data_IF_386044636510
#
_entry.id   IF_386044636510
#
_cell.length_a   1.000
_cell.length_b   1.000
_cell.length_c   1.000
_cell.angle_alpha   90.00
_cell.angle_beta   90.00
_cell.angle_gamma   90.00
#
_symmetry.space_group_name_H-M   'P 1'
#
loop_
_entity.id
_entity.type
_entity.pdbx_description
1 polymer ?
#
# COMPACT_ATOMS: atom_id res chain seq x y z
N UNK A 1 0.45 15.76 24.80
CA UNK A 1 -0.01 14.92 25.30
C UNK A 1 -1.28 14.62 25.72
N UNK A 2 -1.86 13.00 25.66
CA UNK A 2 -2.81 12.86 25.57
C UNK A 2 -3.65 11.64 26.68
N UNK A 3 -4.79 12.18 27.21
CA UNK A 3 -5.53 12.09 28.35
C UNK A 3 -6.86 11.64 28.37
N UNK A 4 -7.43 11.17 29.08
CA UNK A 4 -9.08 10.67 29.29
C UNK A 4 -9.07 11.46 31.25
N UNK A 5 -10.25 11.54 31.11
CA UNK A 5 -11.08 12.17 32.56
C UNK A 5 -10.37 11.32 33.65
N UNK A 6 -10.36 10.17 33.83
CA UNK A 6 -9.98 9.34 34.76
C UNK A 6 -8.33 9.45 35.42
N UNK A 7 -7.36 10.15 34.23
CA UNK A 7 -6.01 11.04 34.47
C UNK A 7 -5.91 11.85 35.35
N UNK A 8 -6.95 12.69 35.94
CA UNK A 8 -6.96 13.53 36.24
C UNK A 8 -7.96 13.79 38.13
N UNK A 9 -8.12 11.94 37.95
CA UNK A 9 -8.99 11.83 39.63
C UNK A 9 -7.46 12.16 40.39
N UNK A 10 -8.14 11.95 41.89
CA UNK A 10 -7.01 12.27 42.98
C UNK A 10 -6.38 11.01 43.37
N UNK A 11 -5.27 11.25 44.05
CA UNK A 11 -3.88 9.94 44.08
C UNK A 11 -4.80 8.62 44.79
N UNK A 12 -4.87 7.60 43.36
CA UNK A 12 -5.47 6.67 43.95
C UNK A 12 -6.82 6.04 43.32
N UNK A 13 -7.31 7.16 42.42
CA UNK A 13 -8.14 6.97 41.20
C UNK A 13 -7.79 6.03 40.50
N UNK A 14 -8.50 4.92 39.43
CA UNK A 14 -8.25 4.17 38.66
C UNK A 14 -7.79 4.32 37.48
N UNK A 15 -6.89 4.37 36.97
CA UNK A 15 -6.36 5.02 35.11
C UNK A 15 -5.95 3.66 34.60
N UNK A 16 -6.77 3.82 33.38
CA UNK A 16 -6.91 2.80 32.30
C UNK A 16 -5.29 3.65 31.61
N UNK A 17 -4.61 4.33 31.86
CA UNK A 17 -3.37 4.68 31.55
C UNK A 17 -3.55 5.19 29.77
N UNK A 18 -2.60 4.00 29.08
CA UNK A 18 -2.69 4.56 27.52
C UNK A 18 -3.70 4.11 26.83
N UNK A 19 -5.15 3.30 27.57
CA UNK A 19 -6.03 3.14 26.94
C UNK A 19 -6.96 3.93 26.88
N UNK A 20 -6.44 4.90 25.87
CA UNK A 20 -7.76 6.74 25.54
C UNK A 20 -7.20 6.43 24.18
N UNK A 21 -8.28 7.58 23.86
CA UNK A 21 -8.43 7.81 22.34
C UNK A 21 -8.59 6.89 21.50
N UNK A 22 -9.59 6.23 21.61
CA UNK A 22 -10.10 4.93 20.83
C UNK A 22 -11.22 5.19 19.67
N UNK A 23 -11.73 6.56 19.84
CA UNK A 23 -12.60 7.11 19.01
C UNK A 23 -12.03 7.58 17.93
N UNK A 24 -12.73 7.59 16.68
CA UNK A 24 -12.19 7.65 15.07
C UNK A 24 -11.48 9.42 14.74
N UNK A 25 -11.86 9.80 15.38
CA UNK A 25 -10.98 11.04 15.71
C UNK A 25 -10.46 11.52 16.74
N UNK A 26 -8.94 12.18 16.58
CA UNK A 26 -8.62 12.46 17.62
C UNK A 26 -8.91 13.59 18.45
N UNK A 27 -8.55 14.27 19.63
CA UNK A 27 -8.85 14.97 20.43
C UNK A 27 -9.14 16.68 19.71
N UNK A 28 -8.02 17.23 19.33
CA UNK A 28 -7.92 18.07 18.39
C UNK A 28 -8.93 17.91 17.05
N UNK A 29 -9.87 17.08 17.21
CA UNK A 29 -11.04 16.72 15.88
C UNK A 29 -9.73 16.43 14.74
N UNK A 30 -8.52 16.44 14.15
CA UNK A 30 -8.09 15.83 13.35
C UNK A 30 -8.02 14.28 13.15
N UNK A 31 -8.30 14.08 12.12
CA UNK A 31 -9.09 12.60 11.31
C UNK A 31 -7.95 11.68 11.17
N UNK A 32 -8.17 10.32 11.52
CA UNK A 32 -7.16 9.45 12.22
C UNK A 32 -7.87 8.31 10.65
N UNK A 33 -6.91 7.34 10.19
CA UNK A 33 -6.90 6.90 8.93
C UNK A 33 -7.96 6.02 9.04
N UNK A 34 -8.60 5.50 9.96
CA UNK A 34 -9.35 4.28 10.02
C UNK A 34 -10.72 5.61 9.72
N UNK A 35 -11.01 6.96 10.06
CA UNK A 35 -12.03 7.53 9.82
C UNK A 35 -12.26 7.68 7.80
N UNK A 36 -11.56 7.72 7.06
CA UNK A 36 -11.24 7.65 5.59
C UNK A 36 -11.91 6.42 5.34
N UNK A 37 -11.50 5.42 6.19
CA UNK A 37 -12.59 4.19 5.85
C UNK A 37 -13.58 3.95 5.97
N UNK A 38 -14.05 4.75 7.11
CA UNK A 38 -15.48 4.46 7.09
C UNK A 38 -15.94 5.75 6.48
N UNK A 39 -15.74 6.65 5.90
CA UNK A 39 -16.55 7.41 4.84
C UNK A 39 -16.68 6.86 3.62
N UNK A 40 -15.83 5.43 3.40
CA UNK A 40 -15.61 4.93 2.20
C UNK A 40 -16.79 4.12 2.45
N UNK A 41 -16.92 3.47 3.66
CA UNK A 41 -17.58 2.25 3.86
C UNK A 41 -19.28 2.83 3.99
N UNK A 42 -19.17 3.88 4.86
CA UNK A 42 -20.67 4.28 4.28
C UNK A 42 -21.23 5.57 3.67
N UNK A 43 -20.67 5.46 2.85
CA UNK A 43 -20.90 6.74 1.31
C UNK A 43 -21.69 6.05 0.74
N UNK A 44 -22.92 6.92 0.40
CA UNK A 44 -24.75 6.45 -0.62
C UNK A 44 -24.30 6.41 -1.58
N UNK A 45 -22.87 7.19 -2.51
CA UNK A 45 -22.96 7.01 -4.24
C UNK A 45 -22.29 5.89 -4.06
N UNK A 46 -22.81 5.07 -4.89
CA UNK A 46 -21.87 3.43 -5.58
C UNK A 46 -21.15 4.24 -6.66
N UNK A 47 -20.28 4.01 -7.06
CA UNK A 47 -19.27 3.89 -8.55
C UNK A 47 -19.11 2.09 -8.69
N UNK A 48 -19.75 1.46 -9.30
CA UNK A 48 -20.14 -0.38 -9.81
C UNK A 48 -19.53 -0.51 -11.83
N UNK A 49 -19.59 -1.38 -12.15
CA UNK A 49 -19.15 -1.76 -13.21
C UNK A 49 -18.63 -0.57 -14.23
N UNK A 50 -17.63 -0.88 -13.99
CA UNK A 50 -16.56 -0.11 -14.73
C UNK A 50 -16.38 -0.27 -15.96
N UNK A 51 -16.47 -0.51 -17.10
CA UNK A 51 -16.35 -0.67 -18.65
C UNK A 51 -15.04 0.20 -18.91
N UNK A 52 -13.57 -0.35 -19.43
CA UNK A 52 -13.30 0.08 -19.81
C UNK A 52 -13.18 0.53 -21.91
N UNK A 53 -13.87 -0.58 -21.75
CA UNK A 53 -13.94 -0.19 -23.43
C UNK A 53 -15.26 0.47 -24.23
N UNK A 54 -16.14 0.36 -23.01
CA UNK A 54 -16.94 1.38 -23.55
C UNK A 54 -17.12 2.84 -23.10
N UNK A 55 -16.02 2.67 -22.12
CA UNK A 55 -15.77 3.91 -21.21
C UNK A 55 -17.19 4.65 -20.01
N UNK A 56 -18.36 3.27 -19.92
CA UNK A 56 -19.27 3.86 -18.95
C UNK A 56 -19.04 3.49 -17.59
N UNK A 57 -19.39 3.42 -17.04
CA UNK A 57 -19.59 3.52 -15.16
C UNK A 57 -21.20 3.25 -14.87
N UNK A 58 -21.01 2.22 -14.05
CA UNK A 58 -22.52 2.86 -13.27
C UNK A 58 -22.74 3.37 -12.10
N UNK A 59 -23.61 4.14 -11.45
CA UNK A 59 -23.73 4.84 -10.50
C UNK A 59 -24.46 4.79 -9.94
N UNK A 60 -24.34 3.78 -8.33
CA UNK A 60 -25.73 3.61 -7.67
C UNK A 60 -26.03 4.64 -6.59
N UNK A 61 -27.70 5.51 -6.13
CA UNK A 61 -27.76 5.99 -5.13
C UNK A 61 -28.58 5.22 -4.41
N UNK A 62 -27.89 5.49 -2.81
CA UNK A 62 -28.09 4.59 -1.78
C UNK A 62 -28.76 5.85 -1.05
N UNK A 63 -28.90 7.41 -1.10
CA UNK A 63 -29.39 8.03 -0.75
C UNK A 63 -31.39 7.70 -0.41
N UNK A 64 -31.97 7.43 0.68
CA UNK A 64 -32.84 7.90 1.15
C UNK A 64 -34.07 8.79 0.28
N UNK A 65 -33.38 9.79 0.21
CA UNK A 65 -34.28 11.18 -0.11
C UNK A 65 -33.97 12.07 -0.97
N UNK A 66 -32.77 11.49 -1.70
CA UNK A 66 -31.42 12.68 -1.97
C UNK A 66 -31.31 12.23 -3.35
N UNK A 67 -31.63 13.20 -4.25
CA UNK A 67 -31.08 13.08 -5.97
C UNK A 67 -29.81 12.96 -6.10
N UNK A 68 -29.28 12.43 -6.95
CA UNK A 68 -27.52 12.68 -7.29
C UNK A 68 -27.75 13.87 -8.52
N UNK A 69 -28.28 14.47 -8.73
CA UNK A 69 -28.38 15.94 -9.14
C UNK A 69 -27.17 17.38 -8.65
N UNK A 70 -28.17 16.78 -6.98
CA UNK A 70 -27.15 17.34 -6.16
C UNK A 70 -26.03 17.98 -6.36
N UNK A 71 -25.19 16.81 -6.76
CA UNK A 71 -23.56 16.57 -6.39
C UNK A 71 -22.57 16.63 -7.57
N UNK A 72 -21.46 17.26 -7.70
CA UNK A 72 -20.77 17.49 -9.19
C UNK A 72 -19.98 15.61 -9.15
N UNK A 73 -19.92 15.74 -10.44
CA UNK A 73 -19.01 14.17 -10.60
C UNK A 73 -18.10 14.19 -11.55
N UNK A 74 -16.58 13.85 -10.98
CA UNK A 74 -15.77 13.98 -11.81
C UNK A 74 -14.84 12.67 -12.25
N UNK A 75 -13.63 12.49 -12.83
CA UNK A 75 -12.85 11.24 -12.58
C UNK A 75 -11.47 12.13 -12.43
N UNK A 76 -10.20 10.98 -12.55
CA UNK A 76 -9.15 11.66 -12.32
C UNK A 76 -8.49 9.97 -12.57
N UNK A 77 -7.75 9.97 -13.72
CA UNK A 77 -6.99 8.77 -13.99
C UNK A 77 -5.42 9.28 -13.91
N UNK A 78 -4.78 7.99 -13.26
CA UNK A 78 -3.42 8.38 -12.29
C UNK A 78 -2.80 7.24 -13.48
N UNK A 79 -1.41 7.94 -13.03
CA UNK A 79 -0.02 6.61 -13.96
C UNK A 79 1.06 6.78 -12.70
N UNK A 80 0.86 5.27 -12.23
CA UNK A 80 1.78 4.81 -10.92
C UNK A 80 1.83 5.97 -9.93
N UNK A 81 0.65 6.18 -9.56
CA UNK A 81 -0.23 7.16 -8.37
C UNK A 81 0.15 8.54 -9.20
N UNK A 82 0.63 9.16 -10.20
CA UNK A 82 0.13 10.45 -10.69
C UNK A 82 -0.70 11.29 -11.47
N UNK A 83 -1.61 11.84 -11.20
CA UNK A 83 -2.64 12.06 -11.96
C UNK A 83 -1.97 12.83 -13.27
N UNK A 84 -2.46 12.47 -14.48
CA UNK A 84 -2.17 12.49 -15.78
C UNK A 84 -3.41 13.00 -16.49
N UNK A 85 -4.47 12.67 -15.69
CA UNK A 85 -6.15 13.21 -16.71
C UNK A 85 -7.24 13.92 -15.34
N UNK A 86 -7.76 14.51 -15.48
CA UNK A 86 -9.05 14.90 -15.02
C UNK A 86 -9.91 15.08 -15.88
N UNK A 87 -11.44 14.24 -15.89
CA UNK A 87 -12.68 14.65 -16.42
C UNK A 87 -13.86 14.97 -15.18
N UNK A 88 -15.06 15.88 -16.14
CA UNK A 88 -16.12 16.01 -15.56
C UNK A 88 -17.10 14.38 -16.12
N UNK A 89 -17.99 14.14 -15.47
CA UNK A 89 -19.44 13.04 -15.26
C UNK A 89 -20.00 14.11 -15.28
N UNK A 90 -20.87 14.39 -16.61
CA UNK A 90 -22.10 15.46 -16.63
C UNK A 90 -23.32 14.96 -16.32
N UNK A 91 -24.33 15.10 -15.76
CA UNK A 91 -25.91 14.94 -16.48
C UNK A 91 -26.24 13.69 -15.45
N UNK A 92 -25.88 13.35 -14.71
CA UNK A 92 -26.03 12.44 -13.28
C UNK A 92 -27.42 12.45 -12.89
N UNK A 93 -28.57 12.27 -13.51
CA UNK A 93 -29.41 12.05 -12.72
C UNK A 93 -29.99 10.68 -11.81
N UNK A 94 -30.10 10.24 -10.73
CA UNK A 94 -30.62 9.21 -10.19
C UNK A 94 -31.34 9.73 -9.28
N UNK A 95 -32.90 9.19 -9.45
CA UNK A 95 -33.34 9.09 -7.83
C UNK A 95 -33.26 7.82 -6.77
N UNK A 96 -33.50 8.60 -5.49
CA UNK A 96 -33.54 7.45 -4.51
C UNK A 96 -33.20 5.84 -4.69
N UNK A 97 -32.48 4.83 -4.90
CA UNK A 97 -32.99 4.05 -4.23
C UNK A 97 -32.34 3.54 -5.86
N UNK A 98 -32.12 4.31 -7.15
CA UNK A 98 -31.59 4.16 -8.64
C UNK A 98 -30.04 3.79 -8.61
N UNK A 99 -30.14 3.04 -9.88
CA UNK A 99 -28.89 3.07 -10.44
C UNK A 99 -28.96 3.93 -12.05
N UNK A 100 -27.60 4.63 -12.12
CA UNK A 100 -27.80 5.28 -14.04
C UNK A 100 -26.57 4.60 -14.43
N UNK A 101 -26.60 4.38 -15.52
CA UNK A 101 -25.14 4.51 -16.62
C UNK A 101 -25.02 5.12 -16.99
N UNK A 102 -23.59 5.75 -17.21
CA UNK A 102 -22.99 7.04 -17.83
C UNK A 102 -21.72 6.83 -18.63
N UNK A 103 -21.98 6.84 -19.75
CA UNK A 103 -20.05 7.76 -20.48
C UNK A 103 -20.01 8.82 -19.87
N UNK A 104 -18.54 8.96 -19.63
CA UNK A 104 -17.76 9.71 -19.56
C UNK A 104 -16.26 10.08 -20.23
N UNK A 105 -16.06 9.60 -21.46
CA UNK A 105 -14.98 9.56 -21.95
C UNK A 105 -14.96 9.52 -23.25
N UNK A 106 -14.63 9.61 -24.08
CA UNK A 106 -14.44 9.59 -25.90
C UNK A 106 -13.19 8.81 -25.58
N UNK A 107 -12.93 7.50 -25.00
CA UNK A 107 -11.29 6.75 -24.76
C UNK A 107 -10.62 7.42 -23.87
N UNK A 108 -9.59 6.26 -23.23
CA UNK A 108 -8.67 6.93 -22.23
C UNK A 108 -7.43 7.41 -23.28
N UNK A 109 -6.93 8.49 -23.50
CA UNK A 109 -6.04 9.54 -24.67
C UNK A 109 -5.59 8.71 -25.03
N UNK A 110 -5.03 7.96 -25.89
CA UNK A 110 -4.00 7.03 -26.92
C UNK A 110 -2.71 7.33 -26.77
N UNK A 111 -2.52 9.12 -26.27
CA UNK A 111 -1.24 9.84 -26.31
C UNK A 111 -0.50 9.77 -25.22
N UNK A 112 -1.53 9.06 -24.05
CA UNK A 112 -1.06 9.14 -22.75
C UNK A 112 -1.07 7.45 -22.40
N UNK A 113 -0.86 6.13 -23.48
CA UNK A 113 -0.44 4.61 -23.33
C UNK A 113 0.82 4.86 -22.50
N UNK A 114 0.67 4.63 -21.12
CA UNK A 114 1.43 4.44 -20.38
C UNK A 114 2.21 2.93 -20.10
N UNK A 115 3.33 3.15 -19.82
CA UNK A 115 3.71 1.93 -19.33
C UNK A 115 3.84 1.49 -17.58
N UNK A 116 3.03 2.29 -17.17
CA UNK A 116 2.44 1.47 -15.93
C UNK A 116 1.32 1.23 -15.33
N UNK A 117 1.35 1.38 -14.18
CA UNK A 117 -0.06 1.07 -12.99
C UNK A 117 -0.65 2.12 -13.64
N UNK A 118 -1.78 1.75 -14.27
CA UNK A 118 -3.01 2.84 -14.66
C UNK A 118 -4.39 2.73 -13.82
N UNK A 119 -5.40 3.63 -13.39
CA UNK A 119 -6.26 3.57 -12.37
C UNK A 119 -7.20 4.76 -13.01
N UNK A 120 -8.41 4.77 -12.70
CA UNK A 120 -9.24 5.70 -12.78
C UNK A 120 -9.72 6.10 -11.18
N UNK A 121 -10.01 6.92 -10.90
CA UNK A 121 -10.53 7.23 -9.79
C UNK A 121 -11.86 8.51 -10.11
N UNK A 122 -12.78 7.54 -9.45
CA UNK A 122 -14.00 8.20 -9.55
C UNK A 122 -14.84 9.51 -8.26
N UNK A 123 -14.96 10.28 -8.42
CA UNK A 123 -15.66 11.02 -7.18
C UNK A 123 -16.74 11.82 -7.71
N UNK A 124 -17.73 11.91 -6.32
CA UNK A 124 -18.84 12.45 -6.11
C UNK A 124 -18.94 13.58 -4.99
N UNK A 125 -18.78 14.92 -5.05
CA UNK A 125 -18.13 16.23 -4.37
C UNK A 125 -19.56 17.10 -4.09
N UNK A 126 -19.59 17.89 -3.37
CA UNK A 126 -20.76 18.71 -2.88
C UNK A 126 -20.72 19.67 -4.05
N UNK A 127 -22.02 19.97 -4.49
CA UNK A 127 -22.15 20.98 -5.66
C UNK A 127 -22.67 22.31 -4.68
N UNK A 128 -23.40 22.59 -3.73
CA UNK A 128 -23.79 24.06 -3.25
C UNK A 128 -23.25 23.70 -1.84
N UNK A 129 -22.68 24.20 -0.89
CA UNK A 129 -22.14 24.48 0.32
C UNK A 129 -23.48 24.09 0.86
N UNK A 130 -23.47 23.13 1.96
CA UNK A 130 -24.20 22.99 3.27
C UNK A 130 -23.46 23.42 4.53
N UNK A 131 -24.58 23.32 5.45
CA UNK A 131 -23.52 23.45 6.72
C UNK A 131 -22.86 22.30 7.11
N UNK A 132 -21.65 23.06 7.40
CA UNK A 132 -20.52 22.08 7.93
C UNK A 132 -19.85 21.26 6.65
N UNK A 133 -20.46 21.08 5.32
CA UNK A 133 -20.04 20.70 3.93
C UNK A 133 -19.88 21.91 3.23
N UNK A 134 -18.31 22.39 3.42
CA UNK A 134 -18.45 23.46 1.71
C UNK A 134 -18.08 22.75 0.70
N UNK A 135 -18.68 23.30 -0.75
CA UNK A 135 -18.73 23.07 -1.69
C UNK A 135 -17.34 22.65 -2.40
N UNK A 136 -17.89 21.52 -3.08
CA UNK A 136 -16.14 20.38 -3.51
C UNK A 136 -15.91 19.72 -2.27
N UNK A 137 -16.60 19.51 -1.15
CA UNK A 137 -16.41 18.50 -0.31
C UNK A 137 -16.68 17.35 -1.19
N UNK A 138 -15.64 15.94 -0.94
CA UNK A 138 -15.81 14.80 -1.27
C UNK A 138 -16.22 14.08 -0.61
N UNK A 139 -17.37 13.35 -0.74
CA UNK A 139 -18.50 12.64 -0.14
C UNK A 139 -18.50 10.89 -0.75
N UNK A 140 -18.02 10.71 -1.52
CA UNK A 140 -17.66 9.29 -1.75
C UNK A 140 -16.97 9.45 -3.21
N UNK A 141 -16.38 7.99 -2.66
CA UNK A 141 -15.02 8.05 -4.06
C UNK A 141 -14.79 6.28 -4.47
N UNK A 142 -14.21 5.83 -5.10
CA UNK A 142 -14.14 4.63 -5.54
C UNK A 142 -12.54 4.84 -6.76
N UNK A 143 -12.23 3.71 -6.23
CA UNK A 143 -11.04 3.69 -7.64
C UNK A 143 -10.95 2.29 -8.49
N UNK A 144 -10.73 1.88 -9.46
CA UNK A 144 -10.43 0.89 -10.07
C UNK A 144 -9.46 0.78 -11.19
N UNK A 145 -9.10 -0.49 -11.38
CA UNK A 145 -7.77 -0.82 -12.07
C UNK A 145 -8.73 -0.62 -13.82
N UNK A 146 -7.56 -0.04 -14.56
CA UNK A 146 -7.54 0.11 -15.66
C UNK A 146 -6.79 -0.97 -16.50
N UNK A 147 -5.62 -1.04 -16.43
CA UNK A 147 -4.80 -1.95 -16.75
C UNK A 147 -2.69 -1.80 -16.26
N UNK A 148 -2.45 -2.57 -16.07
CA UNK A 148 -0.87 -2.77 -15.90
C UNK A 148 -0.26 -3.01 -16.62
N UNK A 149 0.49 -2.63 -17.18
CA UNK A 149 2.20 -3.00 -18.10
C UNK A 149 2.60 -2.75 -17.24
N UNK A 150 3.49 -4.60 -16.88
CA UNK A 150 4.46 -4.84 -16.99
C UNK A 150 5.28 -4.76 -17.80
N UNK A 151 6.41 -4.03 -17.69
CA UNK A 151 7.36 -3.91 -19.18
C UNK A 151 7.69 -5.56 -18.56
N UNK A 152 7.97 -6.37 -19.47
CA UNK A 152 8.35 -7.67 -19.56
C UNK A 152 9.60 -7.46 -19.54
N UNK A 153 10.64 -7.97 -18.25
CA UNK A 153 11.44 -7.84 -17.98
C UNK A 153 12.68 -8.25 -19.04
N UNK A 154 13.59 -7.01 -19.62
CA UNK A 154 14.23 -7.89 -20.39
C UNK A 154 15.28 -9.00 -20.20
N UNK A 155 14.86 -9.28 -20.78
CA UNK A 155 15.62 -10.96 -20.45
C UNK A 155 17.00 -10.79 -20.35
N UNK A 156 17.94 -11.49 -19.66
CA UNK A 156 19.49 -11.30 -18.99
C UNK A 156 20.11 -11.44 -20.24
N UNK A 157 20.59 -10.64 -21.01
CA UNK A 157 21.37 -10.52 -22.55
C UNK A 157 22.74 -11.00 -22.44
N UNK A 158 23.06 -11.46 -21.17
CA UNK A 158 24.40 -12.60 -20.66
C UNK A 158 23.69 -13.01 -19.23
N UNK A 159 24.58 -14.21 -19.25
CA UNK A 159 24.32 -15.09 -17.97
C UNK A 159 25.15 -14.65 -17.28
N UNK A 160 24.70 -14.42 -16.00
CA UNK A 160 25.52 -14.93 -14.89
C UNK A 160 26.55 -15.88 -14.60
N UNK A 161 27.84 -15.30 -14.10
CA UNK A 161 28.71 -16.51 -13.35
C UNK A 161 28.63 -16.49 -12.19
N UNK A 162 29.06 -17.68 -11.75
CA UNK A 162 29.49 -17.40 -10.19
C UNK A 162 30.90 -18.25 -9.99
N UNK A 163 31.22 -17.08 -8.32
CA UNK A 163 32.54 -18.19 -8.36
C UNK A 163 31.96 -18.07 -6.83
N UNK A 164 33.08 -19.73 -6.38
CA UNK A 164 33.15 -19.61 -4.87
C UNK A 164 34.30 -19.44 -4.37
N UNK A 165 34.42 -18.62 -3.40
CA UNK A 165 36.10 -18.71 -2.50
C UNK A 165 35.29 -18.89 -0.94
N UNK A 166 35.89 -20.44 -0.34
CA UNK A 166 35.80 -20.44 1.08
C UNK A 166 34.08 -20.42 1.07
N UNK A 167 34.11 -19.62 2.31
CA UNK A 167 32.23 -19.53 2.83
C UNK A 167 31.60 -18.83 1.73
N UNK A 168 32.12 -18.15 0.72
CA UNK A 168 31.65 -17.08 -0.07
C UNK A 168 31.12 -17.26 -1.58
N UNK A 169 29.89 -17.41 -2.00
CA UNK A 169 29.84 -17.68 -3.31
C UNK A 169 29.57 -15.97 -3.59
N UNK A 170 30.19 -15.80 -5.10
CA UNK A 170 29.81 -14.68 -5.72
C UNK A 170 29.00 -14.76 -7.16
N UNK A 171 27.88 -14.39 -7.20
CA UNK A 171 27.30 -13.97 -8.57
C UNK A 171 27.68 -12.53 -8.91
N UNK A 172 27.79 -12.60 -10.51
CA UNK A 172 28.59 -11.43 -11.44
C UNK A 172 27.93 -11.30 -12.71
N UNK A 173 27.28 -10.54 -12.83
CA UNK A 173 26.70 -9.83 -14.18
C UNK A 173 27.72 -8.85 -14.72
N UNK A 174 27.37 -8.20 -15.56
CA UNK A 174 27.99 -6.79 -16.52
C UNK A 174 28.14 -6.12 -15.70
N UNK A 175 26.97 -5.38 -15.08
CA UNK A 175 26.83 -4.36 -14.07
C UNK A 175 26.67 -4.52 -12.62
N UNK A 176 27.18 -5.70 -12.06
CA UNK A 176 26.62 -6.12 -10.66
C UNK A 176 27.68 -6.99 -10.02
N UNK A 177 27.50 -7.46 -8.98
CA UNK A 177 28.10 -8.76 -8.28
C UNK A 177 27.51 -8.51 -6.69
N UNK A 178 26.89 -9.64 -6.42
CA UNK A 178 26.16 -10.20 -5.38
C UNK A 178 26.79 -11.14 -5.09
N UNK A 179 27.45 -11.20 -3.31
CA UNK A 179 28.44 -12.19 -2.79
C UNK A 179 27.31 -12.49 -1.60
N UNK A 180 26.92 -13.59 -1.49
CA UNK A 180 26.41 -14.39 -0.11
C UNK A 180 27.28 -15.16 0.85
N UNK A 181 27.21 -15.02 1.95
CA UNK A 181 28.14 -15.88 2.93
C UNK A 181 27.05 -17.08 2.95
N UNK A 182 27.61 -18.41 2.49
CA UNK A 182 27.11 -20.03 2.92
C UNK A 182 26.75 -20.51 4.41
N UNK A 183 27.42 -19.38 5.35
CA UNK A 183 27.29 -20.34 6.51
C UNK A 183 25.51 -19.23 7.39
N UNK A 184 25.74 -17.75 6.55
CA UNK A 184 24.59 -17.84 7.06
C UNK A 184 23.86 -17.47 6.14
N UNK A 185 23.86 -17.55 4.68
CA UNK A 185 22.30 -17.53 4.17
C UNK A 185 22.53 -16.68 3.35
N UNK A 186 23.66 -15.01 4.26
CA UNK A 186 23.08 -13.59 3.89
C UNK A 186 23.61 -13.26 2.69
N UNK A 187 23.29 -12.14 1.98
CA UNK A 187 23.82 -11.46 0.80
C UNK A 187 24.81 -10.59 1.98
N UNK A 188 25.49 -10.85 1.53
CA UNK A 188 26.93 -9.47 2.37
C UNK A 188 27.66 -8.21 1.09
N UNK A 189 27.40 -8.59 0.27
CA UNK A 189 27.52 -7.46 -0.54
C UNK A 189 26.73 -7.15 -2.10
N UNK A 190 26.26 -6.00 -2.12
CA UNK A 190 25.41 -6.04 -3.78
C UNK A 190 26.21 -4.53 -4.61
N UNK A 191 27.21 -5.21 -5.22
CA UNK A 191 28.00 -3.90 -6.02
C UNK A 191 26.93 -4.10 -7.40
N UNK A 192 26.62 -2.32 -7.76
CA UNK A 192 25.71 -2.46 -8.85
C UNK A 192 26.12 -1.25 -9.76
N UNK A 193 26.83 -1.27 -10.56
CA UNK A 193 27.77 -0.18 -10.86
C UNK A 193 28.33 0.54 -10.93
N UNK A 194 29.77 -0.07 -9.69
CA UNK A 194 30.76 0.67 -9.18
C UNK A 194 30.00 0.77 -7.83
N UNK A 195 28.73 0.77 -7.30
CA UNK A 195 28.25 1.40 -5.71
C UNK A 195 27.61 0.53 -4.91
N UNK A 196 28.12 0.45 -4.26
CA UNK A 196 27.93 -0.53 -3.01
C UNK A 196 26.92 -0.47 -2.37
N UNK A 197 25.45 -1.49 -2.40
CA UNK A 197 24.47 -1.16 -1.47
C UNK A 197 24.23 -1.88 -0.09
N UNK A 198 25.65 -2.51 0.28
CA UNK A 198 25.00 -2.99 1.57
C UNK A 198 26.48 -2.80 2.43
N UNK A 199 25.75 -2.06 3.34
CA UNK A 199 26.76 -1.48 4.49
C UNK A 199 27.40 -2.45 5.50
N UNK A 200 28.80 -2.39 5.32
CA UNK A 200 29.47 -3.46 6.54
C UNK A 200 29.17 -4.74 6.24
N UNK A 201 28.44 -5.23 5.16
CA UNK A 201 28.13 -6.75 5.40
C UNK A 201 26.87 -7.17 5.86
N UNK A 202 26.08 -6.40 5.94
CA UNK A 202 24.89 -6.62 6.74
C UNK A 202 23.81 -6.17 5.94
N UNK A 203 23.25 -7.39 5.33
CA UNK A 203 22.01 -7.34 3.73
C UNK A 203 21.23 -7.67 4.56
N UNK A 204 20.25 -7.74 3.95
CA UNK A 204 18.81 -8.19 4.26
C UNK A 204 18.95 -9.47 4.81
N UNK A 205 18.17 -9.58 5.81
CA UNK A 205 17.80 -11.02 6.95
C UNK A 205 16.12 -11.37 7.03
N UNK A 206 15.95 -11.98 7.79
CA UNK A 206 14.59 -12.47 8.13
C UNK A 206 14.32 -11.80 9.33
N UNK A 207 13.26 -11.13 9.82
CA UNK A 207 13.36 -10.10 10.77
C UNK A 207 11.88 -10.48 11.56
N UNK A 208 11.49 -11.30 12.68
CA UNK A 208 9.82 -11.73 12.73
C UNK A 208 9.74 -10.80 13.84
N UNK A 209 10.46 -9.68 14.55
CA UNK A 209 10.16 -8.43 15.71
C UNK A 209 9.53 -7.25 14.81
N UNK A 210 8.73 -6.81 15.96
CA UNK A 210 8.41 -4.90 15.40
C UNK A 210 8.63 -4.48 16.98
N UNK A 211 8.85 -2.96 17.04
CA UNK A 211 8.63 -2.16 18.32
C UNK A 211 7.15 -2.66 18.48
N UNK A 212 7.25 -2.73 19.92
CA UNK A 212 6.05 -3.16 20.98
C UNK A 212 5.29 -1.91 20.77
N UNK A 213 3.89 -2.32 20.88
CA UNK A 213 3.01 -0.81 20.86
C UNK A 213 2.59 -1.02 22.70
N UNK A 214 1.75 0.04 22.92
CA UNK A 214 1.36 -0.02 24.38
C UNK A 214 0.42 -1.56 24.97
N UNK A 215 -0.25 -1.55 23.42
CA UNK A 215 -1.52 -2.95 23.77
C UNK A 215 -0.18 -4.28 23.67
N UNK A 216 1.09 -4.26 23.13
CA UNK A 216 1.75 -5.42 23.11
C UNK A 216 2.43 -5.60 24.92
N UNK A 217 2.72 -4.41 25.12
CA UNK A 217 2.82 -4.46 26.37
C UNK A 217 1.57 -4.95 27.42
N UNK A 218 0.51 -4.20 27.14
CA UNK A 218 -0.55 -4.19 28.13
C UNK A 218 -0.75 -5.86 28.13
N UNK A 219 -0.50 -6.97 26.85
CA UNK A 219 -0.28 -8.20 26.84
C UNK A 219 0.37 -9.22 27.23
N UNK A 220 1.72 -8.48 27.57
CA UNK A 220 2.67 -8.98 27.96
C UNK A 220 3.43 -9.47 26.60
N UNK A 221 3.14 -9.52 25.32
CA UNK A 221 3.68 -9.96 24.27
C UNK A 221 5.53 -10.03 24.32
N UNK A 222 5.91 -8.79 24.76
CA UNK A 222 7.67 -8.88 24.59
C UNK A 222 7.97 -10.32 25.37
N UNK A 223 7.30 -10.39 26.62
CA UNK A 223 7.98 -11.56 27.31
C UNK A 223 7.41 -13.02 26.48
N UNK A 224 6.08 -13.25 26.46
CA UNK A 224 5.44 -13.91 25.49
C UNK A 224 5.96 -14.51 24.25
N UNK A 225 6.68 -13.71 23.47
CA UNK A 225 7.29 -13.65 21.96
C UNK A 225 8.51 -14.04 22.28
N UNK A 226 9.18 -13.52 23.12
CA UNK A 226 10.96 -13.68 23.59
C UNK A 226 11.68 -14.38 22.49
N UNK A 227 11.24 -15.32 22.44
CA UNK A 227 11.73 -16.22 21.57
C UNK A 227 11.84 -15.31 19.90
N UNK A 228 10.59 -14.98 19.15
CA UNK A 228 10.87 -14.29 17.96
C UNK A 228 11.90 -13.27 17.71
N UNK A 229 11.64 -12.74 18.56
CA UNK A 229 12.73 -10.94 19.50
C UNK A 229 14.11 -12.11 19.17
N UNK A 230 14.62 -12.78 19.91
CA UNK A 230 15.69 -13.68 19.86
C UNK A 230 16.12 -13.80 18.45
N UNK A 231 15.57 -14.84 17.91
CA UNK A 231 15.64 -15.00 16.62
C UNK A 231 15.53 -13.85 15.23
N UNK A 232 14.89 -12.93 15.70
CA UNK A 232 15.10 -11.84 14.97
C UNK A 232 16.31 -11.05 15.11
N UNK A 233 17.08 -11.47 16.11
CA UNK A 233 18.65 -10.65 16.30
C UNK A 233 20.00 -11.55 16.75
N UNK A 234 19.59 -12.77 16.55
CA UNK A 234 20.63 -13.86 16.11
C UNK A 234 21.26 -14.02 14.61
N UNK A 235 22.66 -13.97 14.54
CA UNK A 235 22.92 -14.23 13.47
C UNK A 235 22.78 -15.67 12.66
N UNK A 236 21.62 -15.51 11.86
CA UNK A 236 21.51 -16.72 11.32
C UNK A 236 22.35 -17.90 10.91
N UNK A 237 21.87 -18.86 10.51
CA UNK A 237 22.84 -20.06 10.42
C UNK A 237 22.15 -20.72 9.13
N UNK A 238 22.76 -21.04 7.92
CA UNK A 238 21.83 -22.06 6.93
C UNK A 238 22.54 -23.51 6.97
N UNK A 239 21.56 -23.88 7.40
CA UNK A 239 21.35 -25.67 7.22
C UNK A 239 22.40 -26.06 5.94
N UNK A 240 22.30 -25.36 4.69
CA UNK A 240 21.90 -25.41 3.50
C UNK A 240 22.49 -24.73 2.74
N UNK A 241 23.15 -25.01 1.39
CA UNK A 241 23.47 -23.72 0.67
C UNK A 241 23.75 -24.60 -0.41
N UNK A 242 22.37 -24.07 -1.68
CA UNK A 242 22.82 -24.68 -3.00
C UNK A 242 22.75 -23.60 -4.06
N UNK A 243 23.76 -23.74 -5.18
CA UNK A 243 23.82 -22.89 -6.49
C UNK A 243 23.36 -23.98 -7.53
N UNK A 244 21.99 -23.29 -7.81
CA UNK A 244 21.83 -24.05 -9.05
C UNK A 244 21.50 -23.41 -10.84
N UNK A 245 22.81 -23.53 -11.74
CA UNK A 245 22.92 -22.79 -12.89
C UNK A 245 21.60 -23.03 -13.60
N UNK A 246 20.17 -22.09 -14.09
CA UNK A 246 19.55 -21.95 -14.55
C UNK A 246 20.17 -21.51 -16.22
N UNK A 247 19.01 -21.51 -17.43
CA UNK A 247 19.44 -20.94 -18.53
C UNK A 247 19.70 -19.67 -18.64
N UNK A 248 19.20 -18.93 -18.12
CA UNK A 248 19.11 -17.22 -17.96
C UNK A 248 19.38 -16.54 -16.08
N UNK A 249 19.55 -17.53 -15.32
CA UNK A 249 19.56 -17.05 -14.25
C UNK A 249 20.52 -17.81 -13.15
N UNK A 250 20.75 -17.52 -12.01
CA UNK A 250 21.59 -18.66 -10.81
C UNK A 250 20.17 -18.41 -10.08
N UNK A 251 19.83 -19.93 -9.85
CA UNK A 251 19.26 -19.77 -8.54
C UNK A 251 20.31 -20.13 -7.31
N UNK A 252 19.84 -19.32 -5.85
CA UNK A 252 20.15 -19.94 -4.80
C UNK A 252 19.41 -20.19 -4.03
N UNK A 253 19.39 -21.65 -2.95
CA UNK A 253 18.04 -22.04 -1.78
C UNK A 253 19.48 -21.81 -0.64
N UNK A 254 18.66 -21.47 0.48
CA UNK A 254 19.30 -21.58 1.95
C UNK A 254 18.25 -22.33 2.67
N UNK A 255 18.64 -23.05 3.57
CA UNK A 255 17.43 -23.19 4.85
C UNK A 255 17.83 -23.06 5.88
N UNK A 256 17.55 -21.85 7.13
CA UNK A 256 17.50 -21.65 8.24
C UNK A 256 17.24 -22.88 8.90
N UNK A 257 17.90 -22.71 9.91
CA UNK A 257 17.64 -23.71 11.58
C UNK A 257 16.99 -22.72 12.37
#
# INVERSE_FOLDING_TARGET
>A
YWTYGGDYGENGTPSDGNFCINGVVYPDRSVKPQTEEMGKVYQNIKFLDFDKQTSTVKIRNDFSFTNLDKYDFYYIIRDHGKEVYRGKIENIHAAPGKTVTTGFLNGIPKEKQTTGDVRIEFYAAIKTAEPFLPAGTVIAREQTYVHTFYKKEATAQQPATSKEEGNLVAFSGPDFKATFDKQSGLLTSYLYKKHEYILNGQGPRPFFWRAPTDNDYGANLPVRLKAWKEASYQEPKAESFQVTPGSNCLLYTSDAA
#
